data_IF_854559471391
#
_entry.id   IF_854559471391
#
_cell.length_a   1.000
_cell.length_b   1.000
_cell.length_c   1.000
_cell.angle_alpha   90.00
_cell.angle_beta   90.00
_cell.angle_gamma   90.00
#
_symmetry.space_group_name_H-M   'P 1'
#
loop_
_entity.id
_entity.type
_entity.pdbx_description
1 polymer ?
#
# COMPACT_ATOMS: atom_id res chain seq x y z
N UNK A 1 -3.31 -0.55 24.61
CA UNK A 1 -2.13 -0.15 25.49
C UNK A 1 -1.13 -0.14 23.71
N UNK A 2 -0.69 1.08 23.69
CA UNK A 2 0.18 0.86 22.49
C UNK A 2 -0.06 0.64 21.03
N UNK A 3 -0.25 2.01 19.99
CA UNK A 3 0.73 3.19 19.93
C UNK A 3 -0.51 4.23 19.49
N UNK A 4 -0.64 5.35 19.66
CA UNK A 4 -0.92 6.21 19.26
C UNK A 4 0.56 6.82 18.85
N UNK A 5 0.96 6.59 17.93
CA UNK A 5 2.04 6.83 17.20
C UNK A 5 2.27 8.43 16.40
N UNK A 6 2.43 8.93 16.94
CA UNK A 6 2.69 10.79 16.80
C UNK A 6 3.35 10.77 15.63
N UNK A 7 2.33 11.31 14.83
CA UNK A 7 2.41 11.57 13.30
C UNK A 7 3.91 11.92 12.60
N UNK A 8 4.57 11.10 12.72
CA UNK A 8 5.72 11.60 11.70
C UNK A 8 4.93 12.68 10.23
N UNK A 9 5.84 13.94 10.46
CA UNK A 9 5.08 14.69 9.41
C UNK A 9 5.40 14.56 8.01
N UNK A 10 6.39 13.36 8.09
CA UNK A 10 6.84 12.59 6.35
C UNK A 10 6.37 11.58 5.92
N UNK A 11 5.55 10.57 6.02
CA UNK A 11 4.47 9.79 5.59
C UNK A 11 3.75 10.10 4.72
N UNK A 12 3.79 9.29 3.48
CA UNK A 12 2.97 9.32 2.20
C UNK A 12 1.65 8.65 2.60
N UNK A 13 0.48 9.45 2.22
CA UNK A 13 -0.41 9.29 2.85
C UNK A 13 -1.43 8.43 2.06
N UNK A 14 -1.79 7.59 2.02
CA UNK A 14 -2.93 6.53 0.77
C UNK A 14 -3.90 7.15 1.23
N UNK A 15 -4.36 6.98 -0.31
CA UNK A 15 -6.41 7.39 -0.54
C UNK A 15 -6.90 6.47 -1.30
N UNK A 16 -7.81 6.38 -1.34
CA UNK A 16 -8.70 5.31 -2.48
C UNK A 16 -8.09 4.90 -2.89
N UNK A 17 -7.97 4.08 -4.18
CA UNK A 17 -7.34 3.15 -5.20
C UNK A 17 -5.91 3.19 -4.52
N UNK A 18 -5.15 3.85 -4.51
CA UNK A 18 -3.76 4.09 -4.28
C UNK A 18 -3.29 2.79 -2.96
N UNK A 19 -4.08 3.24 -1.90
CA UNK A 19 -4.42 2.13 -0.96
C UNK A 19 -4.72 0.58 -0.72
N UNK A 20 -5.60 0.89 -2.20
CA UNK A 20 -6.21 -0.62 -2.32
C UNK A 20 -5.01 -1.28 -3.06
N UNK A 21 -4.47 -0.51 -3.90
CA UNK A 21 -3.54 -1.19 -5.00
C UNK A 21 -2.32 -2.07 -4.09
N UNK A 22 -1.80 -0.68 -3.05
CA UNK A 22 -0.70 -0.76 -2.05
C UNK A 22 -1.11 -2.43 -1.20
N UNK A 23 -2.15 -2.70 -0.84
CA UNK A 23 -2.39 -3.62 0.21
C UNK A 23 -2.32 -4.81 -1.29
N UNK A 24 -2.84 -5.08 -2.40
CA UNK A 24 -3.12 -5.89 -3.32
C UNK A 24 -1.48 -6.56 -3.47
N UNK A 25 -0.47 -5.34 -3.17
CA UNK A 25 0.52 -5.56 -3.67
C UNK A 25 1.67 -6.23 -2.23
N UNK A 26 1.17 -5.90 -1.54
CA UNK A 26 1.61 -6.62 -0.18
C UNK A 26 1.40 -7.94 0.24
N UNK A 27 -0.13 -8.26 -0.33
CA UNK A 27 -0.65 -9.84 0.02
C UNK A 27 0.08 -10.36 -1.30
N UNK A 28 0.48 -9.82 -2.40
CA UNK A 28 1.38 -10.76 -3.42
C UNK A 28 3.03 -11.07 -2.83
N UNK A 29 3.40 -9.75 -2.15
CA UNK A 29 4.75 -10.22 -1.29
C UNK A 29 4.69 -10.91 -0.53
N UNK A 30 3.55 -11.03 0.58
CA UNK A 30 4.09 -11.66 1.80
C UNK A 30 2.93 -13.20 1.59
N UNK A 31 2.09 -13.14 0.63
CA UNK A 31 1.10 -14.30 0.28
C UNK A 31 0.10 -14.41 1.31
N UNK A 32 -0.11 -14.48 2.49
CA UNK A 32 -0.86 -14.91 3.57
C UNK A 32 -1.08 -14.18 4.77
N UNK A 33 -1.47 -12.74 4.65
CA UNK A 33 -1.49 -11.65 5.89
C UNK A 33 -2.92 -11.32 6.21
N UNK A 34 -2.48 -11.22 7.77
CA UNK A 34 -3.73 -10.57 8.63
C UNK A 34 -3.89 -8.72 8.39
N UNK A 35 -4.95 -8.39 8.84
CA UNK A 35 -5.05 -6.87 8.74
C UNK A 35 -3.93 -5.94 9.98
N UNK A 36 -3.10 -6.81 10.76
CA UNK A 36 -2.59 -6.43 11.63
C UNK A 36 -1.06 -6.14 11.07
N UNK A 37 -0.95 -7.21 10.17
CA UNK A 37 0.75 -7.45 9.41
C UNK A 37 0.66 -6.17 8.12
N UNK A 38 -0.38 -6.09 7.28
CA UNK A 38 -0.70 -5.33 6.57
C UNK A 38 -0.13 -3.63 7.21
N UNK A 39 -0.76 -3.54 7.71
CA UNK A 39 -0.65 -2.16 8.85
C UNK A 39 0.69 -1.95 8.94
N UNK A 40 1.63 -2.79 9.90
CA UNK A 40 2.75 -3.01 10.27
C UNK A 40 3.70 -3.20 8.75
N UNK A 41 3.06 -3.73 7.93
CA UNK A 41 3.72 -3.35 6.39
C UNK A 41 4.01 -1.95 5.66
N UNK A 42 2.94 -1.84 5.40
CA UNK A 42 2.81 -0.11 5.77
C UNK A 42 3.08 1.19 6.42
N UNK A 43 3.58 1.14 7.67
CA UNK A 43 4.52 1.54 8.38
C UNK A 43 5.61 1.18 7.73
N UNK A 44 6.28 0.23 7.79
CA UNK A 44 7.32 -0.30 7.28
C UNK A 44 7.70 0.79 6.00
N UNK A 45 7.01 0.97 4.96
CA UNK A 45 7.36 1.13 3.95
C UNK A 45 6.97 3.21 3.71
N UNK A 46 6.71 3.14 5.03
CA UNK A 46 6.51 4.64 5.34
C UNK A 46 5.15 5.43 4.71
N UNK A 47 4.39 4.26 4.54
CA UNK A 47 2.71 4.84 4.06
C UNK A 47 2.12 4.73 5.37
N UNK A 48 1.18 6.39 5.06
CA UNK A 48 0.42 6.26 6.12
C UNK A 48 -1.10 6.72 5.51
N UNK A 49 -2.54 5.75 6.27
CA UNK A 49 -3.58 6.08 6.02
C UNK A 49 -4.74 7.22 6.48
N UNK A 50 -5.45 7.54 6.02
CA UNK A 50 -6.12 8.17 7.18
C UNK A 50 -6.90 7.81 8.15
N UNK A 51 -7.61 8.22 9.12
CA UNK A 51 -7.81 7.82 10.40
C UNK A 51 -7.55 6.70 11.21
N UNK A 52 -8.71 6.13 11.22
CA UNK A 52 -8.09 4.52 11.85
C UNK A 52 -7.70 3.15 10.79
N UNK A 53 -6.67 3.28 10.67
CA UNK A 53 -5.60 2.37 10.11
C UNK A 53 -6.25 0.88 9.82
N UNK A 54 -6.69 0.24 10.98
CA UNK A 54 -7.47 -1.07 11.13
C UNK A 54 -8.57 -0.89 9.95
N UNK A 55 -9.22 -0.07 10.52
CA UNK A 55 -10.91 0.09 9.67
C UNK A 55 -10.50 0.84 8.42
N UNK A 56 -9.73 1.38 7.65
CA UNK A 56 -9.25 1.77 6.28
C UNK A 56 -8.52 0.91 5.74
N UNK A 57 -8.02 -0.09 6.20
CA UNK A 57 -7.16 -1.42 5.26
C UNK A 57 -8.40 -2.21 5.76
N UNK A 58 -8.89 -2.37 6.58
CA UNK A 58 -10.25 -3.32 6.32
C UNK A 58 -10.74 -3.33 5.29
N UNK A 59 -11.59 -1.83 5.22
CA UNK A 59 -12.46 -1.89 4.29
C UNK A 59 -12.26 -1.59 3.16
N UNK A 60 -10.84 -1.50 2.56
CA UNK A 60 -10.10 -1.75 1.67
C UNK A 60 -10.03 -2.95 1.02
N UNK A 61 -10.04 -4.00 1.84
CA UNK A 61 -9.40 -5.31 1.58
C UNK A 61 -11.00 -5.28 1.32
N UNK A 62 -12.33 -5.21 2.42
CA UNK A 62 -13.70 -5.89 1.58
C UNK A 62 -13.76 -5.50 0.19
N UNK A 63 -14.03 -4.09 -0.55
CA UNK A 63 -13.51 -3.60 -1.70
C UNK A 63 -12.95 -4.38 -2.50
N UNK A 64 -11.56 -4.67 -2.45
CA UNK A 64 -11.05 -5.98 -3.50
C UNK A 64 -11.39 -7.22 -3.50
N UNK A 65 -11.95 -7.84 -2.60
CA UNK A 65 -12.45 -8.97 -1.97
C UNK A 65 -14.04 -9.12 -2.97
N UNK A 66 -14.82 -7.93 -2.93
CA UNK A 66 -15.76 -7.99 -4.07
C UNK A 66 -15.80 -7.36 -5.45
N UNK A 67 -14.09 -7.61 -5.72
CA UNK A 67 -13.13 -7.25 -7.12
C UNK A 67 -12.52 -8.85 -7.42
N UNK A 68 -12.73 -9.89 -6.91
CA UNK A 68 -12.08 -11.18 -6.97
C UNK A 68 -10.14 -10.83 -7.27
N UNK A 69 -10.15 -9.86 -6.49
CA UNK A 69 -9.06 -9.66 -6.32
C UNK A 69 -7.84 -9.92 -4.92
N UNK A 70 -8.68 -10.13 -3.62
CA UNK A 70 -8.62 -10.55 -2.61
C UNK A 70 -9.15 -11.51 -2.41
N UNK A 71 -9.28 -12.54 -1.50
CA UNK A 71 -9.47 -13.91 -0.87
C UNK A 71 -9.39 -13.90 0.67
N UNK A 72 -10.29 -13.76 1.70
CA UNK A 72 -10.22 -13.94 3.34
C UNK A 72 -9.63 -15.83 3.03
N UNK A 73 -8.75 -16.25 3.65
CA UNK A 73 -8.15 -17.30 3.65
C UNK A 73 -8.89 -18.23 4.83
N UNK A 74 -9.30 -17.30 6.14
CA UNK A 74 -9.42 -18.14 7.16
C UNK A 74 -8.99 -17.25 8.02
N UNK A 75 -9.38 -17.24 9.84
CA UNK A 75 -9.18 -16.48 10.83
C UNK A 75 -8.32 -14.86 10.95
N UNK A 76 -9.58 -13.93 9.81
CA UNK A 76 -9.00 -12.74 9.93
C UNK A 76 -7.71 -12.58 8.65
N UNK A 77 -7.44 -13.50 7.86
CA UNK A 77 -6.13 -13.61 6.98
C UNK A 77 -6.58 -13.65 5.30
N UNK A 78 -5.98 -12.71 4.95
CA UNK A 78 -6.44 -12.51 3.35
C UNK A 78 -5.11 -13.05 2.82
N UNK A 79 -5.25 -13.16 1.18
CA UNK A 79 -4.61 -13.44 0.16
C UNK A 79 -4.79 -12.51 -1.23
N UNK A 80 -3.51 -12.32 -1.42
CA UNK A 80 -3.99 -12.16 -3.20
C UNK A 80 -4.85 -13.33 -4.00
N UNK A 81 -5.27 -12.89 -4.98
CA UNK A 81 -5.96 -14.11 -6.01
C UNK A 81 -5.18 -13.75 -7.46
N UNK A 82 -5.30 -14.87 -8.43
CA UNK A 82 -4.77 -14.94 -9.51
C UNK A 82 -5.51 -13.37 -10.21
N UNK A 83 -4.69 -12.69 -10.75
CA UNK A 83 -5.34 -11.38 -11.71
C UNK A 83 -4.79 -11.32 -13.05
N UNK A 84 -5.35 -10.52 -13.71
CA UNK A 84 -4.64 -10.80 -15.24
C UNK A 84 -3.50 -9.63 -14.96
N UNK A 85 -2.25 -10.34 -15.84
CA UNK A 85 -1.38 -9.45 -15.96
C UNK A 85 -0.73 -8.04 -16.35
N UNK A 86 -1.93 -7.57 -16.91
CA UNK A 86 -2.08 -5.85 -17.31
C UNK A 86 -2.90 -5.37 -16.16
N UNK A 87 -3.01 -5.79 -15.42
CA UNK A 87 -4.01 -5.47 -13.91
C UNK A 87 -2.66 -5.35 -12.79
N UNK A 88 -2.29 -6.63 -12.53
CA UNK A 88 -0.95 -6.56 -12.25
C UNK A 88 0.27 -5.69 -12.47
N UNK A 89 0.57 -5.68 -13.36
CA UNK A 89 1.36 -4.75 -13.71
C UNK A 89 1.25 -3.30 -13.60
N UNK A 90 0.17 -2.84 -13.89
CA UNK A 90 -0.38 -1.57 -13.35
C UNK A 90 -0.17 -1.60 -12.07
N UNK A 91 -0.58 -2.20 -10.95
CA UNK A 91 -0.69 -2.17 -9.77
C UNK A 91 1.21 -2.12 -9.25
N UNK A 92 1.51 -2.87 -10.09
CA UNK A 92 3.30 -2.33 -9.76
C UNK A 92 3.88 -1.60 -9.64
N UNK A 93 3.62 -1.29 -11.18
CA UNK A 93 4.19 0.21 -11.60
C UNK A 93 3.58 1.55 -10.80
N UNK A 94 2.22 1.26 -10.22
CA UNK A 94 2.07 2.27 -9.43
C UNK A 94 2.29 2.60 -8.07
N UNK A 95 2.66 1.38 -7.06
CA UNK A 95 2.94 1.40 -5.86
C UNK A 95 4.30 1.42 -6.12
N UNK A 96 5.57 0.89 -7.16
CA UNK A 96 6.73 1.57 -7.33
C UNK A 96 6.76 2.98 -7.97
N UNK A 97 5.98 3.78 -8.40
CA UNK A 97 6.09 5.31 -7.91
C UNK A 97 5.49 5.55 -6.84
N UNK A 98 4.57 5.03 -5.97
CA UNK A 98 4.44 5.43 -4.26
C UNK A 98 5.36 5.51 -3.54
N UNK A 99 6.35 4.27 -4.04
CA UNK A 99 7.30 3.83 -3.18
C UNK A 99 8.53 4.97 -3.21
N UNK A 100 8.71 5.36 -4.31
CA UNK A 100 9.92 6.10 -5.06
C UNK A 100 9.40 7.45 -4.15
N UNK A 101 8.27 7.94 -4.58
CA UNK A 101 7.88 9.44 -3.65
C UNK A 101 7.77 9.16 -2.14
N UNK A 102 7.40 8.24 -1.39
CA UNK A 102 7.77 8.51 0.06
C UNK A 102 9.10 8.19 0.23
N UNK A 103 9.69 7.29 -0.28
CA UNK A 103 11.43 7.50 -0.07
C UNK A 103 12.22 8.93 -0.15
N UNK A 104 11.70 9.54 -1.77
CA UNK A 104 12.14 11.17 -1.80
C UNK A 104 11.44 12.30 -0.47
N UNK A 105 10.46 11.98 -0.09
CA UNK A 105 9.76 12.28 1.14
C UNK A 105 11.11 12.08 2.45
N UNK A 106 11.12 10.58 2.85
CA UNK A 106 11.79 10.59 3.86
C UNK A 106 12.83 11.01 4.17
N UNK A 107 13.66 11.56 2.16
CA UNK A 107 15.21 11.89 1.96
C UNK A 107 15.35 13.91 2.23
N UNK A 108 14.33 14.17 2.35
CA UNK A 108 14.50 15.66 3.05
C UNK A 108 15.89 16.07 2.31
N UNK A 109 15.84 16.45 0.89
CA UNK A 109 17.05 17.12 -0.12
C UNK A 109 16.01 17.11 -1.00
N UNK A 110 16.87 18.43 -1.50
CA UNK A 110 16.55 18.68 -2.74
C UNK A 110 16.02 18.08 -4.06
N UNK A 111 14.98 18.05 -4.85
CA UNK A 111 15.29 17.69 -5.90
C UNK A 111 16.33 18.43 -7.60
N UNK A 112 16.90 17.40 -8.07
CA UNK A 112 16.98 17.97 -9.56
C UNK A 112 15.83 16.64 -10.30
N UNK A 113 14.35 17.06 -10.63
CA UNK A 113 13.48 16.48 -11.90
C UNK A 113 14.59 15.89 -12.80
N UNK A 114 14.56 14.61 -13.05
CA UNK A 114 15.31 13.99 -13.90
C UNK A 114 14.55 14.47 -15.36
N UNK A 115 15.39 15.53 -16.13
CA UNK A 115 14.93 15.56 -17.34
C UNK A 115 14.51 14.65 -18.06
N UNK A 116 13.51 14.46 -18.50
CA UNK A 116 13.57 13.39 -20.19
C UNK A 116 14.20 13.84 -20.87
N UNK A 117 15.06 13.25 -21.71
CA UNK A 117 16.14 12.96 -22.80
C UNK A 117 14.64 12.98 -24.07
N UNK A 118 14.54 14.49 -24.60
CA UNK A 118 14.04 14.49 -25.96
C UNK A 118 14.77 14.17 -26.95
N UNK A 119 14.70 13.52 -27.88
CA UNK A 119 16.14 13.13 -28.84
C UNK A 119 15.56 11.98 -29.59
#
# INVERSE_FOLDING_TARGET
MLCERAAMPNQYLLRGTELRYTLTRLLQLMGQSSVTELVAALDKWNFSVPGRPAKTVSDALRWEMQHDRVLRRGRGRYSATGMPRSTEHRIITRVAALRSAAESRRGGHDSPTPALPGG
#
